data_IF_362037854560
#
_entry.id   IF_362037854560
#
_cell.length_a   1.000
_cell.length_b   1.000
_cell.length_c   1.000
_cell.angle_alpha   90.00
_cell.angle_beta   90.00
_cell.angle_gamma   90.00
#
_symmetry.space_group_name_H-M   'P 1'
#
loop_
_entity.id
_entity.type
_entity.pdbx_description
1 polymer ?
#
# COMPACT_ATOMS: atom_id res chain seq x y z
N UNK A 1 25.98 -8.64 12.51
CA UNK A 1 25.12 -7.65 11.83
C UNK A 1 24.86 -7.49 10.55
N UNK A 2 26.06 -7.86 9.78
CA UNK A 2 26.08 -7.93 7.89
C UNK A 2 24.15 -8.75 7.75
N UNK A 3 24.48 -10.06 8.47
CA UNK A 3 23.69 -11.45 7.92
C UNK A 3 22.13 -10.62 7.97
N UNK A 4 21.81 -9.91 9.08
CA UNK A 4 20.26 -9.62 9.57
C UNK A 4 19.84 -8.40 8.70
N UNK A 5 20.75 -7.71 8.11
CA UNK A 5 20.44 -6.48 6.84
C UNK A 5 20.13 -7.47 5.61
N UNK A 6 21.05 -8.47 5.27
CA UNK A 6 20.76 -8.96 4.18
C UNK A 6 19.50 -9.64 4.12
N UNK A 7 19.06 -10.53 5.61
CA UNK A 7 17.93 -11.16 5.27
C UNK A 7 16.64 -9.76 5.61
N UNK A 8 16.49 -8.74 5.87
CA UNK A 8 16.05 -7.99 5.64
C UNK A 8 15.53 -7.45 4.67
N UNK A 9 17.32 -6.92 3.45
CA UNK A 9 17.05 -6.49 2.30
C UNK A 9 16.50 -7.30 1.51
N UNK A 10 16.48 -9.19 1.36
CA UNK A 10 15.81 -9.97 1.06
C UNK A 10 13.93 -10.24 1.35
N UNK A 11 13.70 -9.68 2.43
CA UNK A 11 12.37 -9.13 2.97
C UNK A 11 11.98 -8.86 2.38
N UNK A 12 12.56 -7.29 2.49
CA UNK A 12 11.79 -5.88 1.28
C UNK A 12 11.86 -6.11 -0.22
N UNK A 13 12.89 -6.90 -0.85
CA UNK A 13 12.82 -6.99 -1.95
C UNK A 13 11.75 -7.75 -2.41
N UNK A 14 11.57 -8.70 -1.97
CA UNK A 14 10.25 -10.00 -1.94
C UNK A 14 8.73 -9.49 -1.92
N UNK A 15 8.89 -9.06 -0.66
CA UNK A 15 7.70 -8.14 -0.15
C UNK A 15 7.13 -6.50 -0.41
N UNK A 16 8.30 -6.01 -1.01
CA UNK A 16 7.64 -4.66 -1.18
C UNK A 16 6.05 -4.51 -2.11
N UNK A 17 6.06 -5.16 -2.64
CA UNK A 17 4.54 -5.47 -3.83
C UNK A 17 4.28 -6.66 -3.50
N UNK A 18 4.64 -7.92 -3.09
CA UNK A 18 4.18 -9.34 -2.79
C UNK A 18 4.14 -9.71 -4.23
N UNK A 19 4.21 -9.16 -5.23
CA UNK A 19 3.43 -9.53 -6.96
C UNK A 19 5.21 -10.83 -7.66
N UNK A 20 5.70 -11.43 -6.68
CA UNK A 20 6.57 -12.10 -7.62
C UNK A 20 5.62 -13.64 -8.18
N UNK A 21 4.65 -13.32 -7.80
CA UNK A 21 3.55 -14.74 -9.04
C UNK A 21 2.01 -14.74 -8.94
N UNK A 22 2.30 -13.36 -9.79
CA UNK A 22 0.56 -12.96 -9.61
C UNK A 22 -0.18 -14.33 -10.24
N UNK A 23 -0.74 -14.90 -9.81
CA UNK A 23 -2.25 -16.45 -10.40
C UNK A 23 -2.92 -16.13 -11.53
N UNK A 24 -2.82 -15.06 -11.95
CA UNK A 24 -3.34 -14.53 -12.95
C UNK A 24 -2.97 -15.14 -14.28
N UNK A 25 -3.76 -16.15 -15.03
CA UNK A 25 -3.48 -16.53 -16.36
C UNK A 25 -3.79 -15.82 -17.18
N UNK A 26 -4.84 -14.84 -17.51
CA UNK A 26 -5.36 -13.98 -17.95
C UNK A 26 -4.43 -12.79 -18.46
N UNK A 27 -3.73 -13.21 -19.74
CA UNK A 27 -2.66 -11.25 -19.71
C UNK A 27 -3.84 -10.04 -19.45
N UNK A 28 -4.71 -10.03 -20.03
CA UNK A 28 -4.96 -8.44 -19.76
C UNK A 28 -5.58 -8.14 -18.16
N UNK A 29 -5.67 -9.12 -17.13
CA UNK A 29 -6.42 -8.97 -16.44
C UNK A 29 -5.26 -9.00 -16.02
N UNK A 30 -4.24 -9.76 -15.83
CA UNK A 30 -2.48 -9.37 -15.13
C UNK A 30 -2.15 -7.93 -15.55
N UNK A 31 -2.07 -7.75 -16.54
CA UNK A 31 -1.77 -6.48 -16.93
C UNK A 31 -1.97 -5.29 -16.49
N UNK A 32 -3.65 -5.53 -15.65
CA UNK A 32 -4.76 -4.31 -15.02
C UNK A 32 -4.22 -4.57 -13.30
N UNK A 33 -3.84 -5.18 -13.02
CA UNK A 33 -3.39 -5.70 -11.72
C UNK A 33 -1.85 -5.29 -11.58
N UNK A 34 -1.06 -5.56 -12.58
CA UNK A 34 0.68 -5.16 -12.42
C UNK A 34 0.15 -3.08 -12.57
N UNK A 35 -0.48 -2.78 -13.59
CA UNK A 35 -0.84 -1.08 -13.70
C UNK A 35 -1.27 -0.70 -12.00
N UNK A 36 -2.16 -1.28 -11.31
CA UNK A 36 -2.58 -0.70 -9.82
C UNK A 36 -1.49 -0.87 -8.95
N UNK A 37 -0.89 -2.23 -9.10
CA UNK A 37 0.44 -2.46 -8.17
C UNK A 37 1.53 -1.53 -8.01
N UNK A 38 1.96 -0.82 -8.96
CA UNK A 38 2.65 0.63 -9.50
C UNK A 38 2.20 1.98 -9.41
N UNK A 39 1.14 1.77 -9.31
CA UNK A 39 0.33 3.25 -9.04
C UNK A 39 0.50 3.35 -7.08
N UNK A 40 0.17 2.25 -6.97
CA UNK A 40 0.36 2.08 -5.29
C UNK A 40 1.71 1.94 -4.71
N UNK A 41 2.52 1.73 -5.61
CA UNK A 41 3.89 1.65 -5.47
C UNK A 41 4.47 3.09 -5.60
N UNK A 42 4.15 3.41 -6.34
CA UNK A 42 4.09 5.02 -6.82
C UNK A 42 3.80 6.06 -5.96
N UNK A 43 2.81 5.68 -5.41
CA UNK A 43 2.38 6.25 -4.00
C UNK A 43 3.00 6.62 -2.96
N UNK A 44 3.36 4.93 -2.70
CA UNK A 44 4.16 4.51 -1.27
C UNK A 44 5.58 5.51 -1.29
N UNK A 45 5.99 5.40 -2.57
CA UNK A 45 7.20 6.31 -2.69
C UNK A 45 7.06 7.86 -2.59
N UNK A 46 5.52 8.38 -2.92
CA UNK A 46 5.66 9.74 -3.10
C UNK A 46 5.59 10.43 -1.56
N UNK A 47 5.09 9.37 -0.72
CA UNK A 47 4.67 9.40 0.93
C UNK A 47 6.36 9.57 1.26
N UNK A 48 7.01 8.67 0.97
CA UNK A 48 8.87 8.83 1.33
C UNK A 48 9.03 10.41 1.33
N UNK A 49 8.70 11.45 0.40
CA UNK A 49 9.35 12.65 0.58
C UNK A 49 9.26 13.11 2.13
N UNK A 50 10.49 14.52 2.01
CA UNK A 50 9.86 15.21 3.00
C UNK A 50 9.25 15.82 3.58
N UNK A 51 8.12 16.05 3.10
CA UNK A 51 6.62 17.11 3.36
C UNK A 51 6.01 16.14 3.99
N UNK A 52 5.93 14.54 3.53
CA UNK A 52 4.87 14.04 4.90
C UNK A 52 5.71 13.17 5.68
N UNK A 53 6.86 13.41 6.16
CA UNK A 53 7.81 13.23 7.44
C UNK A 53 7.50 12.79 8.70
N UNK A 54 6.38 13.32 9.02
CA UNK A 54 5.63 13.99 10.07
C UNK A 54 4.44 12.78 10.34
N UNK A 55 3.72 12.54 8.91
CA UNK A 55 2.25 11.99 9.17
C UNK A 55 3.11 10.64 9.19
N UNK A 56 4.27 10.35 8.32
CA UNK A 56 4.99 9.10 7.88
C UNK A 56 5.33 8.47 9.56
N UNK A 57 5.83 9.22 10.16
CA UNK A 57 6.34 9.12 11.60
C UNK A 57 5.09 8.72 13.05
N UNK A 58 3.71 9.77 12.27
CA UNK A 58 2.82 9.56 13.37
C UNK A 58 1.94 7.81 12.88
N UNK A 59 2.16 7.84 11.55
CA UNK A 59 1.13 6.27 11.24
C UNK A 59 2.14 5.07 11.68
N UNK A 60 3.87 5.31 11.88
CA UNK A 60 3.84 3.83 12.51
C UNK A 60 4.15 4.22 13.57
N UNK A 61 4.38 5.50 14.55
CA UNK A 61 4.24 4.83 16.01
C UNK A 61 2.68 4.64 16.50
N UNK A 62 1.66 4.92 15.13
CA UNK A 62 0.35 4.67 16.22
C UNK A 62 -0.02 3.28 15.49
N UNK A 63 0.31 2.57 14.47
CA UNK A 63 -0.12 1.78 13.39
C UNK A 63 1.11 0.05 13.78
N UNK A 64 2.14 1.07 13.85
CA UNK A 64 3.46 0.08 13.34
C UNK A 64 4.28 0.34 14.63
N UNK A 65 4.00 0.07 15.70
CA UNK A 65 5.18 0.68 17.26
C UNK A 65 6.05 -0.26 16.73
N UNK A 66 7.15 0.26 17.30
CA UNK A 66 8.80 -0.39 17.62
C UNK A 66 9.12 -0.85 18.83
N UNK A 67 9.07 -2.00 19.20
CA UNK A 67 9.36 -2.18 20.91
C UNK A 67 11.22 -2.49 20.79
N UNK A 68 11.61 -2.55 19.61
CA UNK A 68 13.44 -2.94 19.71
C UNK A 68 14.11 -1.68 19.55
N UNK A 69 14.99 -1.09 20.60
CA UNK A 69 16.15 -0.53 20.43
C UNK A 69 17.18 -0.33 18.85
N UNK A 70 17.68 -1.29 18.73
CA UNK A 70 18.01 -1.60 17.14
C UNK A 70 17.37 -0.98 15.98
N UNK A 71 15.78 -1.34 16.18
CA UNK A 71 15.04 -1.10 14.99
C UNK A 71 14.43 0.11 15.12
N UNK A 72 15.20 1.04 16.13
CA UNK A 72 14.45 2.44 15.85
C UNK A 72 15.20 3.18 14.95
N UNK A 73 16.41 2.73 14.87
CA UNK A 73 17.65 3.79 14.48
C UNK A 73 17.89 3.19 12.44
N UNK A 74 17.13 1.76 12.06
CA UNK A 74 16.95 1.56 10.98
C UNK A 74 16.01 2.09 10.13
N UNK A 75 16.09 2.94 9.01
CA UNK A 75 15.21 3.28 7.99
C UNK A 75 13.82 2.47 8.09
N UNK A 76 12.84 2.89 7.93
CA UNK A 76 11.31 2.29 8.25
C UNK A 76 11.43 2.04 6.58
N UNK A 77 10.94 0.40 6.15
CA UNK A 77 10.89 -0.16 5.45
C UNK A 77 9.44 -0.05 4.87
N UNK A 78 9.40 -0.13 3.30
CA UNK A 78 8.04 0.40 2.41
C UNK A 78 6.90 -0.52 3.20
N UNK A 79 7.11 -2.00 3.35
CA UNK A 79 6.00 -3.22 3.93
C UNK A 79 5.55 -2.33 5.02
N UNK A 80 6.40 -1.21 5.72
CA UNK A 80 5.56 -1.52 7.17
C UNK A 80 4.87 -0.21 7.05
N UNK A 81 5.30 1.16 6.07
CA UNK A 81 4.40 1.75 5.66
C UNK A 81 3.09 1.72 4.87
N UNK A 82 2.99 0.17 3.79
CA UNK A 82 2.32 -0.65 3.57
C UNK A 82 1.23 -0.69 5.16
N UNK A 83 1.88 -1.46 5.51
CA UNK A 83 0.80 -2.54 7.24
C UNK A 83 0.12 -1.07 7.85
N UNK A 84 1.06 0.19 8.02
CA UNK A 84 0.44 0.87 8.45
C UNK A 84 -1.17 1.67 8.22
N UNK A 85 -0.95 1.86 6.87
CA UNK A 85 -2.23 2.45 6.02
C UNK A 85 -3.35 1.22 5.82
N UNK A 86 -2.95 -0.06 5.45
CA UNK A 86 -3.80 -1.12 5.59
C UNK A 86 -4.37 -1.01 6.97
N UNK A 87 -3.72 -0.86 8.04
CA UNK A 87 -4.56 -0.91 9.85
C UNK A 87 -5.27 0.47 9.94
N UNK A 88 -4.53 1.87 9.32
CA UNK A 88 -5.53 2.95 8.91
C UNK A 88 -6.82 2.98 8.31
N UNK A 89 -6.88 2.27 7.45
CA UNK A 89 -7.98 2.03 6.16
C UNK A 89 -9.19 0.95 7.19
N UNK A 90 -8.55 0.06 7.80
CA UNK A 90 -9.52 -1.26 8.81
C UNK A 90 -10.05 -0.72 9.75
N UNK A 91 -9.20 0.59 10.51
CA UNK A 91 -9.89 1.08 11.92
C UNK A 91 -10.58 2.62 10.90
N UNK A 92 -10.33 3.27 10.01
CA UNK A 92 -10.93 3.92 9.72
C UNK A 92 -11.07 3.99 8.05
N UNK A 93 -12.47 3.52 8.07
CA UNK A 93 -12.85 2.78 6.09
C UNK A 93 -13.17 4.20 5.47
N UNK A 94 -12.50 4.84 4.71
CA UNK A 94 -13.20 5.79 3.98
C UNK A 94 -14.19 5.10 3.41
N UNK A 95 -14.97 5.99 3.61
CA UNK A 95 -16.38 5.85 2.69
C UNK A 95 -16.23 6.19 1.23
N UNK A 96 -15.74 5.19 0.56
CA UNK A 96 -15.42 5.20 -1.35
C UNK A 96 -17.30 5.39 -1.75
N UNK A 97 -18.06 5.27 -0.99
CA UNK A 97 -19.44 5.40 -1.33
C UNK A 97 -19.58 6.90 -1.75
N UNK A 98 -19.47 7.82 -1.12
CA UNK A 98 -19.30 9.13 -1.48
C UNK A 98 -18.49 10.04 -2.12
N UNK A 99 -17.27 9.22 -2.47
CA UNK A 99 -16.44 9.99 -3.71
C UNK A 99 -17.36 9.19 -4.90
N UNK A 100 -17.91 8.10 -5.21
CA UNK A 100 -18.49 7.64 -5.90
C UNK A 100 -19.87 7.72 -6.34
N UNK A 101 -20.47 8.97 -6.07
CA UNK A 101 -21.89 9.33 -6.52
C UNK A 101 -21.93 8.34 -8.29
N UNK A 102 -23.02 7.33 -8.08
CA UNK A 102 -22.78 6.98 -9.73
C UNK A 102 -23.38 7.57 -10.14
N UNK A 103 -22.56 7.94 -11.49
CA UNK A 103 -23.25 8.95 -12.70
C UNK A 103 -24.64 7.70 -12.66
N UNK A 104 -25.81 7.30 -12.39
CA UNK A 104 -26.93 7.13 -13.12
C UNK A 104 -27.13 8.12 -14.18
N UNK A 105 -26.77 7.10 -15.11
CA UNK A 105 -26.93 7.30 -16.69
C UNK A 105 -28.72 6.69 -16.45
N UNK A 106 -29.86 7.71 -16.69
CA UNK A 106 -31.26 6.97 -16.73
C UNK A 106 -30.92 6.09 -18.20
N UNK A 107 -30.91 4.76 -17.86
CA UNK A 107 -31.44 4.00 -19.11
C UNK A 107 -32.98 4.08 -19.07
N UNK A 108 -33.31 5.35 -19.75
CA UNK A 108 -34.63 4.91 -20.67
C UNK A 108 -34.72 3.70 -21.07
N UNK A 109 -35.13 2.41 -20.49
CA UNK A 109 -35.96 1.12 -20.95
C UNK A 109 -37.28 1.61 -21.33
N UNK A 110 -37.64 2.25 -22.65
CA UNK A 110 -39.21 1.40 -23.34
C UNK A 110 -39.17 0.55 -23.78
N UNK A 111 -39.82 -0.48 -22.66
CA UNK A 111 -40.35 -1.48 -23.27
C UNK A 111 -42.05 -1.23 -23.87
N UNK A 112 -42.02 -1.01 -25.20
CA UNK A 112 -43.58 -1.78 -26.05
C UNK A 112 -43.26 -1.31 -27.44
#
# INVERSE_FOLDING_TARGET
>A
MRRWQIELTWRFNKSELAFQSPRLWRRPEREKLLALATLAYAFLLHRLSPPYEPLRRWLLRHFCHRTGWHLRHVRAPLYRLRSALSRLWQRYPPCFAALGRPRRTPASVTIT
#
